data_IF_959170557862
#
_entry.id   IF_959170557862
#
_cell.length_a   1.000
_cell.length_b   1.000
_cell.length_c   1.000
_cell.angle_alpha   90.00
_cell.angle_beta   90.00
_cell.angle_gamma   90.00
#
_symmetry.space_group_name_H-M   'P 1'
#
loop_
_entity.id
_entity.type
_entity.pdbx_description
1 polymer ?
#
# COMPACT_ATOMS: atom_id res chain seq x y z
N UNK A 1 -8.44 6.20 -4.42
CA UNK A 1 -9.47 5.24 -3.99
C UNK A 1 -10.71 5.82 -4.62
N UNK A 2 -11.57 4.91 -4.46
CA UNK A 2 -12.83 5.66 -5.64
C UNK A 2 -13.56 6.09 -4.83
N UNK A 3 -13.80 5.58 -3.72
CA UNK A 3 -14.81 5.92 -2.45
C UNK A 3 -14.91 7.12 -1.36
N UNK A 4 -13.28 7.97 -1.74
CA UNK A 4 -12.86 8.89 -1.30
C UNK A 4 -13.48 10.33 -2.24
N UNK A 5 -14.19 11.13 -1.64
CA UNK A 5 -14.12 12.41 -2.33
C UNK A 5 -12.77 13.12 -2.15
N UNK A 6 -12.89 13.95 -3.45
CA UNK A 6 -11.11 15.06 -3.67
C UNK A 6 -11.27 15.85 -2.06
N UNK A 7 -12.53 16.51 -1.99
CA UNK A 7 -12.43 17.11 -0.63
C UNK A 7 -11.79 16.65 0.69
N UNK A 8 -12.48 15.38 0.79
CA UNK A 8 -12.10 14.78 1.95
C UNK A 8 -10.67 14.61 1.81
N UNK A 9 -10.25 14.16 0.55
CA UNK A 9 -8.94 14.03 0.23
C UNK A 9 -7.67 14.93 0.23
N UNK A 10 -7.91 16.01 -0.09
CA UNK A 10 -7.20 17.29 0.23
C UNK A 10 -7.11 17.80 1.89
N UNK A 11 -8.16 17.04 2.27
CA UNK A 11 -8.09 17.74 3.93
C UNK A 11 -7.31 16.75 5.16
N UNK A 12 -6.69 15.13 3.93
CA UNK A 12 -5.96 14.33 4.62
C UNK A 12 -4.90 14.36 4.67
N UNK A 13 -4.27 14.52 2.92
CA UNK A 13 -3.23 14.59 2.18
C UNK A 13 -2.41 15.31 3.17
N UNK A 14 -2.92 17.03 3.80
CA UNK A 14 -1.98 17.40 4.58
C UNK A 14 -1.26 17.06 5.47
N UNK A 15 -1.91 15.85 6.60
CA UNK A 15 -1.71 15.24 7.55
C UNK A 15 -0.99 14.00 7.49
N UNK A 16 -0.82 13.38 6.28
CA UNK A 16 -0.48 12.42 5.48
C UNK A 16 1.05 12.73 5.46
N UNK A 17 1.03 13.69 4.46
CA UNK A 17 2.22 14.70 4.06
C UNK A 17 2.87 14.69 5.13
N UNK A 18 2.55 15.42 6.11
CA UNK A 18 3.44 15.93 7.67
C UNK A 18 3.82 15.04 7.81
N UNK A 19 3.22 13.86 7.95
CA UNK A 19 3.50 12.53 8.66
C UNK A 19 4.88 11.43 8.04
N UNK A 20 4.46 11.42 6.84
CA UNK A 20 5.06 10.89 6.09
C UNK A 20 6.64 11.88 6.64
N UNK A 21 6.74 12.41 6.03
CA UNK A 21 7.75 13.88 6.62
C UNK A 21 8.71 13.65 7.55
N UNK A 22 7.83 13.25 8.78
CA UNK A 22 8.10 13.29 10.04
C UNK A 22 8.90 11.67 10.31
N UNK A 23 8.54 10.76 9.55
CA UNK A 23 8.51 8.99 9.78
C UNK A 23 9.83 9.25 8.59
N UNK A 24 9.80 9.83 7.78
CA UNK A 24 11.41 9.87 6.69
C UNK A 24 12.49 10.87 7.46
N UNK A 25 12.19 11.54 8.44
CA UNK A 25 13.07 12.64 8.68
C UNK A 25 13.59 13.61 7.59
N UNK A 26 12.69 14.01 6.99
CA UNK A 26 12.96 14.62 5.31
C UNK A 26 13.63 13.83 4.29
N UNK A 27 13.91 12.78 4.36
CA UNK A 27 14.88 12.12 3.57
C UNK A 27 14.51 10.98 3.07
N UNK A 28 14.89 10.59 1.97
CA UNK A 28 14.73 9.42 0.94
C UNK A 28 14.73 7.41 1.68
N UNK A 29 13.89 6.63 1.24
CA UNK A 29 14.38 5.99 1.49
C UNK A 29 15.30 5.01 1.51
N UNK A 30 16.93 4.42 2.37
CA UNK A 30 17.73 3.62 1.77
C UNK A 30 18.19 2.76 2.83
N UNK A 31 18.84 2.04 2.23
CA UNK A 31 19.25 0.85 3.20
C UNK A 31 19.92 1.20 4.48
N UNK A 32 20.12 2.37 5.07
CA UNK A 32 20.70 2.27 6.40
C UNK A 32 19.66 2.94 7.19
N UNK A 33 18.71 4.01 6.72
CA UNK A 33 17.50 4.51 6.91
C UNK A 33 15.86 3.59 7.21
N UNK A 34 16.15 2.51 6.53
CA UNK A 34 15.29 2.02 6.33
C UNK A 34 14.53 0.62 7.61
N UNK A 35 14.66 0.23 8.20
CA UNK A 35 14.83 -0.26 9.37
C UNK A 35 14.32 0.64 10.23
N UNK A 36 14.87 2.24 10.44
CA UNK A 36 13.95 2.97 11.57
C UNK A 36 12.55 3.13 10.68
N UNK A 37 12.45 3.63 9.71
CA UNK A 37 11.64 4.07 8.96
C UNK A 37 10.22 3.19 9.00
N UNK A 38 10.62 2.11 8.91
CA UNK A 38 9.34 0.42 8.65
C UNK A 38 9.65 0.79 10.34
N UNK A 39 10.11 0.63 11.36
CA UNK A 39 9.43 0.61 12.38
C UNK A 39 8.76 2.21 13.14
N UNK A 40 9.00 2.89 12.40
CA UNK A 40 8.08 4.62 13.16
C UNK A 40 6.78 4.13 12.16
N UNK A 41 6.77 4.00 11.16
CA UNK A 41 5.31 3.47 10.03
C UNK A 41 4.52 2.41 10.78
N UNK A 42 5.42 1.38 11.17
CA UNK A 42 4.66 0.41 11.96
C UNK A 42 4.14 1.07 13.38
N UNK A 43 4.78 1.80 13.90
CA UNK A 43 4.37 2.47 15.34
C UNK A 43 3.00 3.40 15.06
N UNK A 44 3.28 4.52 14.21
CA UNK A 44 2.27 5.15 13.57
C UNK A 44 0.76 4.72 12.99
N UNK A 45 1.06 3.84 12.64
CA UNK A 45 -0.45 2.47 11.87
C UNK A 45 -0.75 2.19 12.79
N UNK A 46 -0.09 1.68 13.86
CA UNK A 46 -0.94 0.93 15.00
C UNK A 46 -1.34 1.70 15.74
N UNK A 47 -0.62 3.01 16.42
CA UNK A 47 -1.54 3.81 17.32
C UNK A 47 -2.81 4.50 16.43
N UNK A 48 -2.60 5.07 15.34
CA UNK A 48 -3.82 5.39 14.54
C UNK A 48 -4.69 4.39 14.67
N UNK A 49 -4.96 2.92 14.29
CA UNK A 49 -5.89 1.91 14.12
C UNK A 49 -6.69 1.84 15.93
N UNK A 50 -5.37 2.18 17.04
CA UNK A 50 -6.25 2.15 18.30
C UNK A 50 -6.81 3.32 18.74
N UNK A 51 -6.14 4.42 17.92
CA UNK A 51 -7.46 5.59 18.04
C UNK A 51 -8.34 5.65 17.69
N UNK A 52 -8.84 5.72 16.20
CA UNK A 52 -9.88 5.04 15.45
C UNK A 52 -10.75 4.64 15.86
N UNK A 53 -10.19 3.12 16.77
CA UNK A 53 -10.91 1.71 17.13
C UNK A 53 -11.58 2.39 18.71
N UNK A 54 -11.16 2.68 19.56
CA UNK A 54 -11.74 3.56 20.64
C UNK A 54 -11.75 2.29 21.34
N UNK A 55 -13.32 1.64 21.63
CA UNK A 55 -13.23 0.64 23.27
C UNK A 55 -13.04 -0.19 21.98
N UNK A 56 -12.90 -1.51 22.72
CA UNK A 56 -12.12 -2.86 21.90
C UNK A 56 -13.60 -3.83 21.79
N UNK A 57 -14.03 -4.12 20.47
CA UNK A 57 -14.90 -5.15 20.01
C UNK A 57 -14.34 -6.08 19.30
N UNK A 58 -14.97 -7.15 19.20
CA UNK A 58 -14.57 -8.38 18.28
C UNK A 58 -15.04 -7.93 16.71
N UNK A 59 -16.05 -7.08 16.20
CA UNK A 59 -16.49 -6.27 15.34
C UNK A 59 -15.99 -5.20 14.52
N UNK A 60 -14.90 -4.50 15.75
CA UNK A 60 -14.40 -3.23 15.09
C UNK A 60 -13.25 -3.92 14.85
N UNK A 61 -12.35 -4.96 15.48
CA UNK A 61 -11.11 -5.68 14.81
C UNK A 61 -11.03 -6.14 13.50
N UNK A 62 -12.27 -6.95 13.64
CA UNK A 62 -12.05 -7.92 12.35
C UNK A 62 -12.57 -6.57 11.27
N UNK A 63 -13.21 -5.16 11.14
CA UNK A 63 -13.58 -4.39 10.01
C UNK A 63 -11.80 -4.04 9.85
N UNK A 64 -11.30 -3.11 11.15
CA UNK A 64 -10.10 -2.81 11.19
C UNK A 64 -8.85 -3.50 10.34
N UNK A 65 -8.73 -4.20 10.81
CA UNK A 65 -7.89 -5.49 10.31
C UNK A 65 -8.46 -5.78 8.49
N UNK A 66 -9.91 -5.86 8.56
CA UNK A 66 -10.07 -6.05 7.13
C UNK A 66 -9.57 -4.41 6.01
N UNK A 67 -9.55 -3.61 7.36
CA UNK A 67 -9.22 -2.38 6.15
C UNK A 67 -7.43 -1.99 6.03
N UNK A 68 -6.92 -2.76 6.55
CA UNK A 68 -5.29 -2.88 6.57
C UNK A 68 -5.39 -3.92 5.04
N UNK A 69 -5.73 -5.48 5.20
CA UNK A 69 -5.87 -5.81 4.18
C UNK A 69 -5.92 -5.49 3.17
N UNK A 70 -7.12 -4.77 2.92
CA UNK A 70 -7.66 -4.09 2.07
C UNK A 70 -6.30 -3.16 1.30
N UNK A 71 -5.71 -2.19 2.20
CA UNK A 71 -4.80 -1.54 1.66
C UNK A 71 -3.72 -1.95 1.49
N UNK A 72 -3.15 -2.91 2.08
CA UNK A 72 -1.93 -3.55 1.48
C UNK A 72 -1.93 -4.99 0.07
N UNK A 73 -3.48 -5.38 -0.06
CA UNK A 73 -3.58 -5.72 -1.32
C UNK A 73 -3.85 -4.43 -2.74
N UNK A 74 -4.38 -3.25 -2.57
CA UNK A 74 -4.11 -2.33 -2.83
C UNK A 74 -2.76 -1.61 -3.39
N UNK A 75 -2.16 -1.62 -2.60
CA UNK A 75 -0.57 -0.90 -2.85
C UNK A 75 -0.06 -2.31 -3.25
N UNK A 76 0.09 -3.61 -3.67
CA UNK A 76 0.63 -4.72 -4.74
C UNK A 76 -0.11 -4.87 -5.77
N UNK A 77 -1.80 -4.46 -6.08
CA UNK A 77 -2.16 -3.88 -7.03
C UNK A 77 -1.82 -2.78 -8.11
N UNK A 78 -1.45 -2.03 -7.33
CA UNK A 78 -1.13 -1.03 -8.35
C UNK A 78 0.22 -0.20 -8.00
N UNK A 79 1.11 -1.06 -7.49
CA UNK A 79 2.71 -0.31 -7.38
C UNK A 79 3.45 -1.91 -7.74
N UNK A 80 3.30 -2.83 -7.32
CA UNK A 80 4.03 -4.01 -7.15
C UNK A 80 3.84 -4.50 -8.63
N UNK A 81 2.61 -5.09 -8.93
CA UNK A 81 2.12 -5.12 -10.25
C UNK A 81 2.76 -5.05 -11.86
N UNK A 82 2.79 -3.82 -11.91
CA UNK A 82 3.29 -2.84 -12.97
C UNK A 82 4.97 -2.79 -12.53
N UNK A 83 5.53 -2.87 -11.85
CA UNK A 83 7.14 -3.16 -11.30
C UNK A 83 7.13 -4.58 -11.69
N UNK A 84 6.31 -5.68 -11.80
CA UNK A 84 6.53 -6.90 -12.34
C UNK A 84 6.30 -7.29 -13.21
N UNK A 85 5.72 -6.58 -14.39
CA UNK A 85 5.34 -6.60 -15.44
C UNK A 85 6.79 -6.10 -16.37
N UNK A 86 7.10 -5.17 -15.58
CA UNK A 86 7.88 -4.82 -16.31
C UNK A 86 9.46 -5.37 -16.41
N UNK A 87 9.79 -6.23 -14.99
CA UNK A 87 10.73 -7.27 -14.84
C UNK A 87 10.92 -8.84 -15.70
N UNK A 88 9.66 -8.68 -15.86
CA UNK A 88 8.81 -9.77 -16.69
C UNK A 88 9.17 -9.68 -17.98
N UNK A 89 8.85 -8.53 -18.70
CA UNK A 89 9.53 -8.11 -19.66
C UNK A 89 10.93 -7.92 -19.93
N UNK A 90 11.59 -7.14 -18.81
CA UNK A 90 13.80 -7.68 -19.01
C UNK A 90 14.28 -8.98 -18.47
N UNK A 91 13.54 -9.72 -17.89
CA UNK A 91 13.92 -11.20 -17.33
C UNK A 91 13.40 -12.03 -17.70
N UNK A 92 12.23 -12.27 -18.19
CA UNK A 92 11.06 -13.56 -18.55
C UNK A 92 10.37 -13.87 -16.96
N UNK A 93 9.37 -14.13 -17.06
CA UNK A 93 8.53 -14.82 -16.17
C UNK A 93 9.11 -16.41 -15.95
N UNK A 94 8.41 -16.58 -14.52
CA UNK A 94 8.79 -17.92 -14.22
C UNK A 94 8.40 -19.07 -15.14
N UNK A 95 8.97 -20.39 -15.77
CA UNK A 95 8.46 -21.37 -16.46
C UNK A 95 6.52 -22.07 -16.47
N UNK A 96 6.17 -21.99 -15.04
CA UNK A 96 4.82 -22.20 -14.87
C UNK A 96 4.15 -20.68 -15.48
N UNK A 97 3.99 -19.97 -15.23
CA UNK A 97 3.32 -18.57 -15.91
C UNK A 97 3.69 -18.08 -17.09
N UNK A 98 5.03 -18.72 -18.00
CA UNK A 98 5.62 -17.84 -19.36
C UNK A 98 4.59 -17.63 -20.47
N UNK A 99 3.62 -18.17 -20.09
CA UNK A 99 2.29 -17.81 -21.41
C UNK A 99 1.02 -17.89 -20.79
N UNK A 100 0.78 -17.60 -19.66
CA UNK A 100 -0.22 -16.67 -19.58
C UNK A 100 -0.71 -15.21 -19.51
N UNK A 101 0.61 -14.65 -19.77
CA UNK A 101 0.54 -12.92 -20.19
C UNK A 101 0.06 -12.86 -21.30
N UNK A 102 0.64 -13.85 -22.55
CA UNK A 102 -0.23 -14.25 -23.85
C UNK A 102 -1.41 -14.13 -23.95
N UNK A 103 -2.47 -14.60 -23.43
CA UNK A 103 -3.29 -15.29 -23.22
C UNK A 103 -4.80 -14.01 -23.63
N UNK A 104 -4.24 -12.94 -22.96
CA UNK A 104 -4.93 -11.48 -23.07
C UNK A 104 -4.84 -10.35 -23.79
N UNK A 105 -4.02 -10.62 -24.73
CA UNK A 105 -3.40 -9.62 -25.75
C UNK A 105 -4.84 -9.42 -26.87
N UNK A 106 -5.26 -10.85 -27.02
CA UNK A 106 -6.10 -11.54 -27.94
C UNK A 106 -7.67 -11.59 -27.63
N UNK A 107 -8.65 -10.41 -26.94
CA UNK A 107 -9.57 -10.81 -26.94
C UNK A 107 -10.29 -8.80 -26.99
N UNK A 108 -9.34 -7.96 -27.63
CA UNK A 108 -10.08 -7.18 -28.66
C UNK A 108 -10.09 -7.27 -30.00
N UNK A 109 -10.92 -7.66 -30.35
CA UNK A 109 -11.36 -7.58 -32.14
C UNK A 109 -12.98 -7.86 -32.19
#
# INVERSE_FOLDING_TARGET
MPYIDETSRKVLDRYIDDLADVITNHSELDNENVMTVLGDMNYCMSRLVGKVMGNTSYAKVAMLTGVLENVKQEFYRRVAVPYEEEKIVQNGDIKEYKNRHLTGQNRLV
#
